data_IF_526947817971
#
_entry.id   IF_526947817971
#
_cell.length_a   1.000
_cell.length_b   1.000
_cell.length_c   1.000
_cell.angle_alpha   90.00
_cell.angle_beta   90.00
_cell.angle_gamma   90.00
#
_symmetry.space_group_name_H-M   'P 1'
#
loop_
_entity.id
_entity.type
_entity.pdbx_description
1 polymer ?
#
# COMPACT_ATOMS: atom_id res chain seq x y z
N UNK A 1 -26.01 -71.41 87.97
CA UNK A 1 -27.30 -70.32 87.40
C UNK A 1 -27.19 -68.91 88.01
N UNK A 2 -27.06 -68.15 88.77
CA UNK A 2 -27.01 -66.70 89.06
C UNK A 2 -26.01 -66.04 88.95
N UNK A 3 -24.69 -66.70 88.68
CA UNK A 3 -23.20 -66.64 88.17
C UNK A 3 -23.00 -66.26 87.23
N UNK A 4 -22.99 -67.61 86.61
CA UNK A 4 -23.32 -67.34 84.78
C UNK A 4 -24.23 -66.88 84.00
N UNK A 5 -25.41 -66.21 84.65
CA UNK A 5 -25.91 -64.98 83.65
C UNK A 5 -25.70 -64.07 84.36
N UNK A 6 -24.69 -63.58 85.05
CA UNK A 6 -24.20 -62.47 85.14
C UNK A 6 -22.85 -62.28 84.68
N UNK A 7 -22.09 -63.28 84.26
CA UNK A 7 -20.63 -63.15 83.70
C UNK A 7 -21.06 -63.63 81.74
N UNK A 8 -22.35 -63.84 81.46
CA UNK A 8 -22.87 -64.03 79.80
C UNK A 8 -23.01 -62.45 79.33
N UNK A 9 -24.22 -61.56 80.84
CA UNK A 9 -24.50 -60.17 80.43
C UNK A 9 -22.79 -59.24 81.11
N UNK A 10 -22.14 -59.53 81.04
CA UNK A 10 -21.20 -59.34 81.28
C UNK A 10 -20.24 -59.16 80.16
N UNK A 11 -20.24 -60.39 79.54
CA UNK A 11 -19.15 -60.01 78.60
C UNK A 11 -20.01 -59.42 77.14
N UNK A 12 -21.33 -59.81 77.33
CA UNK A 12 -22.45 -58.93 76.40
C UNK A 12 -21.94 -57.24 76.25
N UNK A 13 -22.11 -57.18 77.38
CA UNK A 13 -21.33 -55.46 77.92
C UNK A 13 -20.19 -54.80 77.36
N UNK A 14 -19.34 -56.05 77.56
CA UNK A 14 -17.94 -55.53 76.68
C UNK A 14 -17.75 -55.53 75.50
N UNK A 15 -18.92 -56.31 74.41
CA UNK A 15 -18.95 -56.64 73.71
C UNK A 15 -19.44 -55.42 72.90
N UNK A 16 -20.55 -54.94 73.53
CA UNK A 16 -21.34 -53.64 73.15
C UNK A 16 -20.34 -52.47 73.02
N UNK A 17 -19.47 -52.65 74.41
CA UNK A 17 -18.81 -51.70 74.78
C UNK A 17 -17.58 -51.32 73.88
N UNK A 18 -17.05 -52.60 72.91
CA UNK A 18 -16.03 -53.24 71.92
C UNK A 18 -16.21 -52.31 70.33
N UNK A 19 -17.50 -52.81 70.43
CA UNK A 19 -18.64 -52.66 69.05
C UNK A 19 -19.13 -51.04 69.31
N UNK A 20 -19.10 -50.38 70.06
CA UNK A 20 -19.33 -48.63 70.11
C UNK A 20 -18.16 -48.22 69.87
N UNK A 21 -17.07 -48.50 70.50
CA UNK A 21 -15.36 -48.43 69.85
C UNK A 21 -14.85 -47.89 68.62
N UNK A 22 -15.37 -48.87 67.79
CA UNK A 22 -14.84 -49.10 66.60
C UNK A 22 -15.76 -48.65 65.75
N UNK A 23 -16.74 -48.53 66.07
CA UNK A 23 -17.86 -47.35 65.35
C UNK A 23 -17.41 -45.76 65.32
N UNK A 24 -17.09 -45.62 66.39
CA UNK A 24 -16.44 -44.00 66.48
C UNK A 24 -14.95 -43.95 65.79
N UNK A 25 -14.21 -45.03 66.74
CA UNK A 25 -13.14 -44.79 65.34
C UNK A 25 -13.00 -45.17 63.84
N UNK A 26 -14.23 -45.82 63.17
CA UNK A 26 -14.83 -45.59 62.13
C UNK A 26 -14.96 -44.09 61.52
N UNK A 27 -15.97 -43.82 61.94
CA UNK A 27 -16.18 -42.61 61.70
C UNK A 27 -15.89 -41.67 61.71
N UNK A 28 -14.39 -41.32 62.81
CA UNK A 28 -13.91 -40.65 62.70
C UNK A 28 -12.57 -40.45 61.50
N UNK A 29 -12.05 -41.74 61.39
CA UNK A 29 -11.42 -42.11 60.00
C UNK A 29 -12.20 -41.04 59.22
N UNK A 30 -12.84 -41.76 58.64
CA UNK A 30 -14.31 -41.78 57.37
C UNK A 30 -14.53 -39.57 57.31
N UNK A 31 -14.78 -39.48 58.78
CA UNK A 31 -14.93 -37.86 58.76
C UNK A 31 -13.77 -37.16 58.52
N UNK A 32 -12.61 -37.50 58.71
CA UNK A 32 -11.23 -37.14 58.31
C UNK A 32 -10.94 -36.88 57.03
N UNK A 33 -11.28 -38.37 56.38
CA UNK A 33 -10.62 -38.72 55.13
C UNK A 33 -11.24 -38.30 54.05
N UNK A 34 -12.88 -37.81 54.39
CA UNK A 34 -13.62 -36.63 53.65
C UNK A 34 -13.39 -35.30 53.82
N UNK A 35 -13.12 -34.78 54.70
CA UNK A 35 -12.40 -33.19 55.10
C UNK A 35 -11.44 -33.28 54.01
N UNK A 36 -10.16 -34.27 54.14
CA UNK A 36 -9.07 -34.07 53.46
C UNK A 36 -9.47 -33.62 51.98
N UNK A 37 -10.52 -34.99 51.54
CA UNK A 37 -11.09 -34.97 50.23
C UNK A 37 -11.54 -33.59 49.55
N UNK A 38 -12.65 -32.92 50.52
CA UNK A 38 -13.06 -31.18 50.56
C UNK A 38 -12.01 -30.38 50.52
N UNK A 39 -10.99 -30.57 50.89
CA UNK A 39 -10.08 -29.29 51.04
C UNK A 39 -9.10 -29.73 50.03
N UNK A 40 -9.26 -31.15 49.13
CA UNK A 40 -7.72 -31.33 48.10
C UNK A 40 -8.90 -30.54 46.71
N UNK A 41 -10.02 -30.77 47.00
CA UNK A 41 -10.94 -30.51 45.60
C UNK A 41 -11.18 -29.08 46.08
N UNK A 42 -11.32 -28.14 46.33
CA UNK A 42 -11.09 -26.88 46.86
C UNK A 42 -10.19 -26.27 46.69
N UNK A 43 -8.70 -26.50 46.76
CA UNK A 43 -7.34 -26.38 46.36
C UNK A 43 -7.28 -26.57 45.40
N UNK A 44 -8.19 -27.50 44.57
CA UNK A 44 -8.17 -27.74 42.84
C UNK A 44 -8.66 -26.61 42.21
N UNK A 45 -10.57 -26.45 42.94
CA UNK A 45 -11.46 -25.39 42.27
C UNK A 45 -10.19 -23.92 42.06
N UNK A 46 -10.10 -23.81 43.05
CA UNK A 46 -8.95 -22.56 43.38
C UNK A 46 -7.79 -22.02 42.80
N UNK A 47 -6.84 -23.50 42.30
CA UNK A 47 -6.20 -23.58 40.84
C UNK A 47 -6.74 -23.52 39.60
N UNK A 48 -7.55 -24.37 39.30
CA UNK A 48 -8.34 -23.87 38.23
C UNK A 48 -9.02 -22.45 38.45
N UNK A 49 -9.84 -21.83 39.03
CA UNK A 49 -10.13 -20.76 38.64
C UNK A 49 -9.11 -19.09 38.61
N UNK A 50 -7.98 -19.54 39.50
CA UNK A 50 -6.57 -18.39 39.39
C UNK A 50 -5.79 -18.89 37.62
N UNK A 51 -5.93 -20.22 37.19
CA UNK A 51 -5.96 -20.33 35.59
C UNK A 51 -6.56 -20.16 34.39
N UNK A 52 -7.64 -19.91 35.49
CA UNK A 52 -8.85 -19.29 33.73
C UNK A 52 -9.07 -17.88 33.71
N UNK A 53 -9.06 -17.26 35.32
CA UNK A 53 -9.00 -16.32 35.12
C UNK A 53 -7.43 -15.53 34.29
N UNK A 54 -6.14 -15.78 34.55
CA UNK A 54 -4.84 -15.54 34.04
C UNK A 54 -5.35 -15.92 32.58
N UNK A 55 -5.38 -17.03 31.82
CA UNK A 55 -5.97 -17.18 30.37
C UNK A 55 -7.30 -15.75 30.36
N UNK A 56 -8.16 -15.53 30.89
CA UNK A 56 -9.21 -14.74 30.53
C UNK A 56 -8.62 -13.12 30.34
N UNK A 57 -7.24 -12.75 31.39
CA UNK A 57 -6.89 -11.33 31.41
C UNK A 57 -5.59 -11.51 30.19
N UNK A 58 -5.06 -12.66 29.92
CA UNK A 58 -4.47 -12.57 28.22
C UNK A 58 -4.91 -12.13 27.60
N UNK A 59 -6.23 -13.51 27.47
CA UNK A 59 -6.87 -13.49 26.20
C UNK A 59 -7.72 -11.69 25.68
N UNK A 60 -8.16 -11.22 27.13
CA UNK A 60 -8.20 -9.96 26.75
C UNK A 60 -7.57 -8.58 26.49
N UNK A 61 -6.24 -8.85 27.07
CA UNK A 61 -5.18 -8.13 26.85
C UNK A 61 -4.63 -8.30 25.16
N UNK A 62 -4.63 -9.54 24.84
CA UNK A 62 -4.22 -9.61 23.37
C UNK A 62 -5.48 -9.63 22.37
N UNK A 63 -6.66 -9.32 22.86
CA UNK A 63 -7.30 -8.73 21.78
C UNK A 63 -7.52 -7.48 21.83
N UNK A 64 -7.64 -6.68 22.89
CA UNK A 64 -7.38 -5.09 22.56
C UNK A 64 -6.85 -4.67 22.26
N UNK A 65 -5.35 -5.61 22.29
CA UNK A 65 -4.31 -5.08 21.57
C UNK A 65 -3.71 -5.37 19.77
N UNK A 66 -4.40 -6.59 20.03
CA UNK A 66 -4.78 -6.94 18.68
C UNK A 66 -5.48 -5.51 17.76
N UNK A 67 -6.69 -5.70 18.69
CA UNK A 67 -7.66 -4.75 17.85
C UNK A 67 -7.22 -3.35 17.74
N UNK A 68 -6.55 -2.75 18.42
CA UNK A 68 -5.53 -1.46 18.64
C UNK A 68 -4.43 -1.03 17.47
N UNK A 69 -4.00 -2.58 17.13
CA UNK A 69 -2.69 -2.70 16.23
C UNK A 69 -3.48 -2.15 14.58
N UNK A 70 -4.57 -3.17 14.48
CA UNK A 70 -5.46 -3.25 13.30
C UNK A 70 -6.28 -2.20 13.00
N UNK A 71 -6.41 -0.88 13.83
CA UNK A 71 -6.98 0.33 14.17
C UNK A 71 -5.84 0.91 13.38
N UNK A 72 -4.71 1.25 14.23
CA UNK A 72 -3.54 1.53 13.46
C UNK A 72 -3.19 1.51 11.80
N UNK A 73 -3.42 -0.24 11.05
CA UNK A 73 -2.93 -0.38 10.22
C UNK A 73 -4.60 0.63 9.16
N UNK A 74 -5.70 0.62 9.81
CA UNK A 74 -7.15 1.02 9.10
C UNK A 74 -6.81 2.76 8.58
N UNK A 75 -6.13 3.60 9.75
CA UNK A 75 -5.65 4.65 9.77
C UNK A 75 -4.56 4.87 8.30
N UNK A 76 -3.86 3.72 8.20
CA UNK A 76 -2.73 3.72 6.86
C UNK A 76 -3.27 3.70 5.83
N UNK A 77 -4.20 2.49 5.72
CA UNK A 77 -5.22 2.16 4.86
C UNK A 77 -5.90 3.53 4.20
N UNK A 78 -6.68 4.07 5.07
CA UNK A 78 -7.21 5.46 4.58
C UNK A 78 -6.31 6.51 4.21
N UNK A 79 -5.26 6.87 4.70
CA UNK A 79 -4.24 8.00 4.45
C UNK A 79 -3.63 7.93 2.85
N UNK A 80 -3.44 6.11 2.59
CA UNK A 80 -2.91 5.46 1.20
C UNK A 80 -4.11 5.72 0.06
N UNK A 81 -5.23 5.39 0.83
CA UNK A 81 -6.19 5.55 0.05
C UNK A 81 -6.66 7.25 -0.12
N UNK A 82 -6.67 7.99 0.01
CA UNK A 82 -7.11 9.28 0.10
C UNK A 82 -5.61 10.31 -0.65
N UNK A 83 -4.74 9.54 -0.72
CA UNK A 83 -3.62 9.71 -1.63
C UNK A 83 -3.64 9.41 -2.99
N UNK A 84 -3.91 8.04 -3.22
CA UNK A 84 -4.69 7.79 -4.17
C UNK A 84 -5.48 8.64 -4.84
N UNK A 85 -6.70 8.95 -4.29
CA UNK A 85 -7.60 9.81 -5.01
C UNK A 85 -7.69 11.04 -5.18
N UNK A 86 -6.82 11.74 -4.38
CA UNK A 86 -6.09 12.95 -4.79
C UNK A 86 -5.15 12.86 -5.44
N UNK A 87 -4.28 11.79 -6.32
CA UNK A 87 -3.26 11.64 -7.28
C UNK A 87 -3.98 11.16 -8.36
N UNK A 88 -5.20 11.11 -8.48
CA UNK A 88 -6.27 10.22 -9.17
C UNK A 88 -6.82 11.39 -9.98
N UNK A 89 -7.55 12.80 -8.50
CA UNK A 89 -7.64 14.09 -9.15
C UNK A 89 -7.14 14.43 -10.32
N UNK A 90 -5.84 14.51 -9.51
CA UNK A 90 -4.58 15.50 -9.94
C UNK A 90 -4.18 14.88 -11.71
N UNK A 91 -4.10 14.00 -11.69
CA UNK A 91 -4.19 13.47 -13.11
C UNK A 91 -5.35 13.62 -14.05
N UNK A 92 -6.60 13.69 -13.78
CA UNK A 92 -7.77 13.79 -14.37
C UNK A 92 -7.71 15.71 -14.88
N UNK A 93 -7.21 16.34 -13.97
CA UNK A 93 -7.35 18.03 -13.95
C UNK A 93 -5.98 18.04 -14.88
N UNK A 94 -4.86 17.36 -15.13
CA UNK A 94 -3.99 17.53 -15.76
C UNK A 94 -4.50 17.05 -17.54
N UNK A 95 -5.17 15.60 -17.77
CA UNK A 95 -5.74 15.58 -18.68
C UNK A 95 -6.72 16.66 -19.14
N UNK A 96 -7.57 16.97 -18.88
CA UNK A 96 -8.24 18.59 -18.86
C UNK A 96 -7.63 19.35 -19.45
N UNK A 97 -6.46 19.96 -18.99
CA UNK A 97 -5.76 21.25 -19.26
C UNK A 97 -4.82 20.35 -20.75
N UNK A 98 -4.33 19.26 -20.78
CA UNK A 98 -3.92 18.87 -22.09
C UNK A 98 -4.36 19.05 -23.39
N UNK A 99 -5.80 18.90 -22.95
CA UNK A 99 -6.95 18.76 -24.11
C UNK A 99 -7.01 20.55 -24.53
N UNK A 100 -7.04 21.09 -23.33
CA UNK A 100 -7.17 22.70 -23.77
C UNK A 100 -5.86 23.25 -24.17
N UNK A 101 -4.53 22.81 -24.06
CA UNK A 101 -3.16 23.77 -24.60
C UNK A 101 -3.53 23.73 -25.82
N UNK A 102 -2.80 25.01 -26.69
CA UNK A 102 -2.24 24.64 -27.55
C UNK A 102 -0.98 23.48 -27.65
N UNK A 103 -0.35 22.33 -28.88
CA UNK A 103 0.25 21.76 -28.50
C UNK A 103 1.43 22.17 -29.53
N UNK A 104 1.20 23.32 -29.56
CA UNK A 104 2.32 24.15 -30.62
C UNK A 104 3.29 25.52 -29.69
N UNK A 105 2.59 25.14 -28.33
CA UNK A 105 2.90 25.87 -27.38
C UNK A 105 4.66 25.18 -26.83
N UNK A 106 5.83 25.19 -27.12
CA UNK A 106 6.76 24.55 -26.17
C UNK A 106 6.53 25.14 -24.94
N UNK A 107 6.43 25.92 -24.60
CA UNK A 107 6.23 26.33 -22.62
C UNK A 107 5.42 25.87 -22.63
N UNK A 108 3.81 26.16 -22.72
CA UNK A 108 2.99 24.99 -22.46
C UNK A 108 3.40 23.44 -21.86
N UNK A 109 3.74 22.66 -23.46
CA UNK A 109 4.42 21.35 -23.01
C UNK A 109 5.37 21.05 -22.24
N UNK A 110 6.01 22.43 -21.82
CA UNK A 110 7.30 22.26 -20.69
C UNK A 110 6.64 22.11 -19.07
N UNK A 111 5.27 23.16 -18.94
CA UNK A 111 4.99 22.93 -17.78
C UNK A 111 3.86 21.90 -17.42
N UNK A 112 3.25 21.06 -18.47
CA UNK A 112 2.92 20.26 -18.31
C UNK A 112 3.41 18.80 -17.76
N UNK A 113 4.46 19.15 -19.15
CA UNK A 113 5.87 17.43 -18.08
C UNK A 113 6.20 17.56 -16.76
N UNK A 114 6.16 19.27 -16.76
CA UNK A 114 6.65 19.46 -15.08
C UNK A 114 5.53 18.77 -14.11
N UNK A 115 4.44 19.31 -14.45
CA UNK A 115 2.91 18.92 -13.67
C UNK A 115 3.10 17.71 -13.66
N UNK A 116 2.98 16.50 -14.72
CA UNK A 116 3.17 15.20 -14.80
C UNK A 116 4.43 14.74 -13.90
N UNK A 117 5.64 15.23 -14.29
CA UNK A 117 6.95 15.19 -13.52
C UNK A 117 6.28 14.76 -11.83
N UNK A 118 5.98 15.95 -10.86
CA UNK A 118 5.37 15.87 -9.93
C UNK A 118 4.41 15.08 -9.11
N UNK A 119 3.19 15.07 -10.19
CA UNK A 119 2.45 13.54 -9.90
C UNK A 119 3.22 12.26 -9.80
N UNK A 120 4.06 11.98 -10.58
CA UNK A 120 4.93 10.88 -10.57
C UNK A 120 5.45 10.79 -9.49
N UNK A 121 6.13 11.50 -8.97
CA UNK A 121 7.27 11.32 -7.73
C UNK A 121 5.69 11.46 -6.68
N UNK A 122 4.96 12.03 -6.66
CA UNK A 122 3.78 11.91 -5.21
C UNK A 122 2.85 10.66 -5.55
N UNK A 123 2.93 9.79 -6.56
CA UNK A 123 2.73 8.57 -7.04
C UNK A 123 4.13 7.48 -6.49
N UNK A 124 4.96 7.73 -6.61
CA UNK A 124 6.32 7.10 -6.36
C UNK A 124 6.09 7.01 -4.74
N UNK A 125 6.29 7.97 -4.15
CA UNK A 125 6.18 8.13 -2.22
C UNK A 125 5.05 7.20 -1.98
N UNK A 126 4.27 7.10 -2.25
CA UNK A 126 2.67 6.42 -2.20
C UNK A 126 3.15 4.62 -2.08
N UNK A 127 4.31 4.36 -3.03
CA UNK A 127 4.30 2.65 -3.11
C UNK A 127 5.44 2.64 -2.28
N UNK A 128 5.87 3.36 -1.16
CA UNK A 128 6.62 3.20 -0.05
C UNK A 128 5.80 2.45 1.06
N UNK A 129 4.84 3.44 0.90
CA UNK A 129 3.55 3.22 2.17
C UNK A 129 2.89 1.84 2.14
N UNK A 130 2.90 1.50 0.39
CA UNK A 130 1.99 -0.01 -0.16
C UNK A 130 2.62 -0.43 0.62
N UNK A 131 4.40 -0.65 -0.14
CA UNK A 131 5.05 -1.94 0.71
C UNK A 131 5.21 -1.93 2.25
N UNK A 132 4.93 -1.09 2.63
CA UNK A 132 5.05 -1.31 4.52
C UNK A 132 4.01 -1.98 4.67
N UNK A 133 2.46 -1.59 3.94
CA UNK A 133 0.95 -2.20 4.52
C UNK A 133 1.37 -3.32 4.20
N UNK A 134 2.33 -4.09 2.80
CA UNK A 134 2.56 -5.48 2.44
C UNK A 134 3.18 -6.38 3.21
N UNK A 135 3.93 -6.05 4.51
CA UNK A 135 4.89 -6.58 5.31
C UNK A 135 3.91 -6.34 6.64
N UNK A 136 2.96 -5.87 6.75
CA UNK A 136 2.23 -6.15 7.64
C UNK A 136 1.02 -7.29 8.17
N UNK A 137 0.54 -8.02 9.03
CA UNK A 137 -0.12 -8.59 9.35
C UNK A 137 -1.22 -8.50 8.97
N UNK A 138 -1.68 -7.90 8.57
CA UNK A 138 -3.41 -6.98 8.30
C UNK A 138 -3.96 -8.36 7.60
N UNK A 139 -5.09 -8.64 8.37
CA UNK A 139 -6.02 -9.81 8.08
C UNK A 139 -6.46 -9.76 6.42
N UNK A 140 -7.09 -8.42 5.95
CA UNK A 140 -7.90 -8.19 4.80
C UNK A 140 -6.28 -8.10 3.53
N UNK A 141 -5.79 -8.98 2.99
CA UNK A 141 -5.34 -8.75 1.87
C UNK A 141 -5.43 -8.52 0.70
N UNK A 142 -6.97 -8.24 1.05
CA UNK A 142 -7.92 -8.30 -0.31
C UNK A 142 -7.77 -6.76 -0.84
N UNK A 143 -7.31 -6.05 0.24
CA UNK A 143 -7.68 -4.54 0.44
C UNK A 143 -6.54 -4.01 -0.04
N UNK A 144 -5.16 -4.89 0.53
CA UNK A 144 -3.88 -4.29 0.30
C UNK A 144 -3.70 -4.46 -1.37
N UNK A 145 -4.26 -5.49 -1.83
CA UNK A 145 -4.30 -6.02 -3.14
C UNK A 145 -5.01 -5.12 -4.29
N UNK A 146 -6.56 -4.72 -3.53
CA UNK A 146 -7.07 -3.70 -4.51
C UNK A 146 -6.49 -2.72 -4.92
N UNK A 147 -5.31 -1.67 -3.40
CA UNK A 147 -4.67 -0.64 -3.50
C UNK A 147 -3.76 -0.93 -4.38
N UNK A 148 -2.97 -1.75 -3.92
CA UNK A 148 -1.39 -1.73 -5.16
C UNK A 148 -1.62 -2.16 -6.35
N UNK A 149 -3.06 -2.72 -6.96
CA UNK A 149 -3.69 -2.68 -8.46
C UNK A 149 -3.94 -1.25 -8.74
N UNK A 150 -4.63 -0.53 -7.48
CA UNK A 150 -5.12 0.93 -8.14
C UNK A 150 -3.55 1.82 -8.52
N UNK A 151 -2.89 1.59 -7.60
CA UNK A 151 -1.77 2.61 -7.64
C UNK A 151 -0.78 1.95 -9.14
N UNK A 152 -0.68 0.65 -9.47
CA UNK A 152 -0.19 0.42 -10.27
C UNK A 152 -0.71 0.81 -11.99
N UNK A 153 -2.15 0.74 -11.89
CA UNK A 153 -2.66 1.43 -13.00
C UNK A 153 -2.50 3.16 -13.11
N UNK A 154 -2.65 3.81 -11.71
CA UNK A 154 -1.96 5.12 -11.72
C UNK A 154 -1.00 5.47 -11.80
N UNK A 155 0.23 4.67 -11.82
CA UNK A 155 1.27 5.17 -12.23
C UNK A 155 1.33 4.93 -13.77
N UNK A 156 0.72 4.18 -14.02
CA UNK A 156 1.03 3.38 -15.43
C UNK A 156 0.10 4.66 -16.64
N UNK A 157 -0.81 4.91 -16.00
CA UNK A 157 -1.64 6.16 -17.19
C UNK A 157 -0.91 7.20 -17.02
N UNK A 158 -0.02 7.21 -16.27
CA UNK A 158 0.94 8.94 -15.78
C UNK A 158 2.33 8.62 -16.33
N UNK A 159 2.84 7.48 -16.34
CA UNK A 159 4.04 7.17 -17.44
C UNK A 159 3.46 7.35 -18.91
N UNK A 160 2.59 6.98 -18.80
CA UNK A 160 2.26 6.95 -20.52
C UNK A 160 2.05 8.19 -21.03
N UNK A 161 1.46 9.15 -20.20
CA UNK A 161 1.24 10.63 -20.51
C UNK A 161 2.44 11.49 -20.34
N UNK A 162 3.18 10.91 -19.62
CA UNK A 162 4.59 12.11 -19.21
C UNK A 162 5.13 11.68 -20.57
N UNK A 163 5.45 10.09 -20.93
CA UNK A 163 6.28 9.82 -22.20
C UNK A 163 5.81 10.46 -23.40
N UNK A 164 4.65 10.40 -23.53
CA UNK A 164 3.84 11.22 -24.50
C UNK A 164 4.37 12.49 -24.96
N UNK A 165 4.11 13.54 -23.82
CA UNK A 165 4.76 14.79 -24.16
C UNK A 165 6.00 14.79 -24.01
N UNK A 166 7.00 13.96 -23.16
CA UNK A 166 8.65 14.18 -23.63
C UNK A 166 8.51 13.82 -25.05
N UNK A 167 8.36 12.81 -25.50
CA UNK A 167 8.83 12.74 -26.81
C UNK A 167 8.11 13.51 -27.74
N UNK A 168 6.82 14.27 -27.49
CA UNK A 168 6.29 15.14 -28.63
C UNK A 168 7.28 16.38 -28.15
N UNK A 169 7.74 17.01 -26.81
CA UNK A 169 8.67 18.16 -26.71
C UNK A 169 10.12 18.46 -27.83
N UNK A 170 10.56 16.52 -27.78
CA UNK A 170 11.70 16.53 -27.99
C UNK A 170 11.91 16.19 -29.67
N UNK A 171 10.53 15.96 -30.50
CA UNK A 171 10.29 16.63 -31.99
C UNK A 171 9.89 17.91 -32.58
N UNK A 172 9.10 18.69 -31.39
CA UNK A 172 9.09 20.49 -31.37
C UNK A 172 10.93 21.02 -31.48
N UNK A 173 11.60 20.46 -30.55
CA UNK A 173 12.99 20.98 -30.77
C UNK A 173 13.87 20.60 -31.52
N UNK A 174 13.86 19.65 -32.05
CA UNK A 174 14.18 18.64 -33.45
C UNK A 174 13.62 20.01 -34.46
N UNK A 175 12.39 19.79 -34.76
CA UNK A 175 11.54 20.63 -35.93
C UNK A 175 12.09 22.08 -35.66
N UNK A 176 12.21 22.75 -34.58
CA UNK A 176 13.12 23.87 -34.06
C UNK A 176 14.47 24.33 -34.61
N UNK A 177 15.34 23.47 -34.52
CA UNK A 177 16.44 23.57 -34.88
C UNK A 177 16.69 22.91 -36.27
N UNK A 178 16.57 22.64 -37.03
CA UNK A 178 16.15 22.15 -38.67
C UNK A 178 15.81 23.74 -39.38
N UNK A 179 14.61 24.54 -38.41
CA UNK A 179 13.97 25.66 -38.89
C UNK A 179 15.11 26.84 -38.89
N UNK A 180 15.90 26.87 -37.97
CA UNK A 180 17.13 27.63 -37.27
C UNK A 180 18.62 27.28 -38.56
N UNK A 181 18.87 25.97 -39.28
CA UNK A 181 19.34 25.54 -39.54
C UNK A 181 19.05 26.55 -41.21
N UNK A 182 17.84 26.10 -41.71
CA UNK A 182 17.36 26.58 -42.60
C UNK A 182 17.43 28.50 -43.14
N UNK A 183 16.75 28.28 -41.97
CA UNK A 183 16.95 30.03 -41.99
C UNK A 183 18.47 30.74 -41.71
N UNK A 184 19.51 30.15 -41.32
CA UNK A 184 20.98 30.18 -41.26
C UNK A 184 21.57 30.41 -42.49
N UNK A 185 21.40 29.27 -43.05
CA UNK A 185 21.68 28.67 -44.55
C UNK A 185 20.96 30.00 -45.34
N UNK A 186 19.68 30.48 -45.66
CA UNK A 186 19.20 31.08 -46.17
C UNK A 186 20.16 32.84 -45.70
N UNK A 187 20.31 33.10 -45.10
CA UNK A 187 20.56 34.58 -44.20
C UNK A 187 22.55 33.95 -44.61
N UNK A 188 23.11 33.44 -45.29
CA UNK A 188 24.30 32.99 -45.98
C UNK A 188 24.02 32.88 -47.20
N UNK A 189 23.28 32.68 -47.92
CA UNK A 189 23.09 32.99 -49.14
C UNK A 189 22.53 34.56 -49.56
N UNK A 190 21.90 34.65 -48.97
CA UNK A 190 21.51 36.39 -48.64
C UNK A 190 22.67 37.71 -48.94
N UNK A 191 23.71 37.02 -47.82
CA UNK A 191 24.90 37.97 -47.49
C UNK A 191 25.73 37.72 -49.03
N UNK A 192 26.05 36.04 -49.85
CA UNK A 192 26.63 35.73 -50.81
C UNK A 192 25.88 36.72 -52.01
N UNK A 193 24.69 36.98 -52.21
CA UNK A 193 24.23 37.63 -52.87
C UNK A 193 24.08 39.19 -53.00
N UNK A 194 23.83 39.50 -51.54
CA UNK A 194 24.44 41.15 -51.30
C UNK A 194 25.48 41.54 -51.75
N UNK A 195 26.82 40.32 -51.39
CA UNK A 195 28.21 41.05 -51.55
C UNK A 195 28.74 40.61 -53.17
N UNK A 196 27.90 40.65 -53.79
CA UNK A 196 28.14 39.83 -55.41
C UNK A 196 29.02 40.69 -56.13
N UNK A 197 29.98 39.59 -56.89
CA UNK A 197 31.19 40.36 -57.52
C UNK A 197 30.90 39.79 -59.03
N UNK A 198 31.56 40.43 -59.88
CA UNK A 198 31.43 39.50 -61.36
C UNK A 198 31.94 38.03 -61.50
N UNK A 199 32.30 37.49 -60.39
CA UNK A 199 33.00 36.58 -60.11
C UNK A 199 32.13 35.48 -59.20
N UNK A 200 31.08 35.94 -58.78
CA UNK A 200 29.95 35.23 -57.67
C UNK A 200 29.04 33.85 -58.64
N UNK A 201 29.82 32.92 -58.09
CA UNK A 201 28.65 31.49 -58.80
C UNK A 201 27.00 31.51 -58.60
N UNK A 202 26.40 32.18 -59.34
CA UNK A 202 25.04 32.07 -58.96
C UNK A 202 24.34 30.87 -59.40
N UNK A 203 25.10 29.92 -60.01
CA UNK A 203 24.46 28.77 -60.26
C UNK A 203 24.27 27.71 -59.00
N UNK A 204 25.37 27.70 -58.21
CA UNK A 204 25.87 27.45 -56.97
C UNK A 204 24.93 27.70 -56.04
N UNK A 205 24.49 29.12 -56.18
CA UNK A 205 23.19 29.79 -55.10
C UNK A 205 22.11 29.29 -55.47
N UNK A 206 21.39 29.44 -56.80
CA UNK A 206 20.60 28.81 -57.18
C UNK A 206 20.18 27.17 -57.16
N UNK A 207 21.48 26.50 -56.88
CA UNK A 207 21.18 24.51 -56.61
C UNK A 207 21.14 24.65 -55.34
N UNK A 208 21.79 26.17 -54.34
CA UNK A 208 21.61 25.51 -52.91
C UNK A 208 20.02 25.97 -52.67
N UNK A 209 19.45 27.35 -52.92
CA UNK A 209 17.92 27.33 -52.87
C UNK A 209 16.97 26.41 -52.92
N UNK A 210 17.23 25.87 -54.17
CA UNK A 210 16.40 24.70 -54.60
C UNK A 210 16.63 23.55 -53.87
N UNK A 211 17.90 22.76 -53.33
CA UNK A 211 17.45 21.77 -52.10
C UNK A 211 17.13 22.41 -51.10
N UNK A 212 17.24 23.63 -50.22
CA UNK A 212 16.49 24.25 -49.26
C UNK A 212 14.94 24.26 -49.14
N UNK A 213 14.67 24.45 -50.63
CA UNK A 213 12.93 24.10 -50.93
C UNK A 213 12.59 23.00 -50.58
N UNK A 214 13.56 22.06 -51.62
CA UNK A 214 13.37 20.54 -51.24
C UNK A 214 13.07 19.89 -49.64
N UNK A 215 14.02 20.27 -48.98
CA UNK A 215 14.69 20.50 -47.58
C UNK A 215 12.82 20.68 -47.04
N UNK A 216 12.37 22.03 -46.99
CA UNK A 216 11.35 22.61 -46.46
C UNK A 216 10.19 21.62 -47.12
N UNK A 217 9.99 21.59 -48.08
CA UNK A 217 9.04 21.07 -48.44
C UNK A 217 8.75 19.39 -47.85
N UNK A 218 9.78 18.58 -47.71
CA UNK A 218 9.88 17.22 -47.28
C UNK A 218 9.47 17.43 -45.72
N UNK A 219 9.56 18.21 -44.94
CA UNK A 219 9.67 18.47 -43.64
C UNK A 219 8.54 19.61 -42.82
N UNK A 220 8.21 20.40 -43.75
CA UNK A 220 7.04 21.07 -43.73
C UNK A 220 6.16 20.64 -44.48
N UNK A 221 5.35 19.43 -44.63
CA UNK A 221 4.09 19.66 -45.82
C UNK A 221 3.11 20.68 -45.42
N UNK A 222 2.84 21.66 -46.70
CA UNK A 222 1.43 21.87 -46.81
C UNK A 222 0.50 21.48 -46.23
N UNK A 223 0.06 21.19 -45.15
CA UNK A 223 -1.07 21.04 -44.31
C UNK A 223 -2.41 20.93 -45.49
N UNK A 224 -2.48 21.98 -46.28
CA UNK A 224 -3.97 22.26 -46.89
C UNK A 224 -4.83 21.74 -47.69
N UNK A 225 -3.72 20.08 -47.76
CA UNK A 225 -4.87 18.99 -48.47
C UNK A 225 -5.18 17.45 -47.58
N UNK A 226 -5.00 18.13 -45.97
CA UNK A 226 -5.39 17.18 -44.59
C UNK A 226 -7.16 17.87 -44.30
N UNK A 227 -7.75 18.36 -44.89
CA UNK A 227 -9.18 18.92 -44.25
C UNK A 227 -10.27 18.60 -45.89
N UNK A 228 -10.51 17.12 -45.89
CA UNK A 228 -11.51 16.59 -46.70
C UNK A 228 -11.93 15.58 -45.72
#
# INVERSE_FOLDING_TARGET
MFKEHLDDKYIDLINLKQDYTDIEQQNEHTTKDKHHLVEEQLLQMDSKWLQLNDKMQEHKTLTYETALRQNRVGDVITDITESLDTCTLKLSLLNQTSSDINLTDVKQIEILIAKFRILLNDIELISYDIEQLKHTDYENKQTVLSINTRWEELHKKTTEKYNFFENHLEQMKLKQKLHDQIFHELQLINKQINESTINTNFSVLIQCLEYIEERIHDEFPNSNNELK
#
